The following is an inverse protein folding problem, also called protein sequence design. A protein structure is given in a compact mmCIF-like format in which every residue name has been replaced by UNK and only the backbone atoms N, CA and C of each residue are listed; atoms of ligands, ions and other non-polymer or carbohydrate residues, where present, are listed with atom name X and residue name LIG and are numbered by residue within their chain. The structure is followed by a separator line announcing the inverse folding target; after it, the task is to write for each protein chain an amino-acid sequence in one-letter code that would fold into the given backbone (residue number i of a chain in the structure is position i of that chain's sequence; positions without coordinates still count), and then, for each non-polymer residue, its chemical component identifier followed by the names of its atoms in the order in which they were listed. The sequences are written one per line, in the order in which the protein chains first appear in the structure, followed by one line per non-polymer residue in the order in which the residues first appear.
data_IF_582870135812
#
_entry.id   IF_582870135812
#
_cell.length_a   1.000
_cell.length_b   1.000
_cell.length_c   1.000
_cell.angle_alpha   90.00
_cell.angle_beta   90.00
_cell.angle_gamma   90.00
#
_symmetry.space_group_name_H-M   'P 1'
#
loop_
_entity.id
_entity.type
_entity.pdbx_description
1 polymer ?
#
# COMPACT_ATOMS: atom_id res chain seq x y z
N UNK A 1 -18.05 28.92 15.29
CA UNK A 1 -18.93 28.71 16.16
C UNK A 1 -20.60 29.49 15.90
N UNK A 2 -21.64 28.78 16.23
CA UNK A 2 -22.76 29.25 16.59
C UNK A 2 -23.76 29.09 17.55
N UNK A 3 -22.91 29.99 18.49
CA UNK A 3 -23.30 30.31 19.73
C UNK A 3 -23.55 29.46 21.05
N UNK A 4 -22.98 28.30 20.81
CA UNK A 4 -23.63 26.96 21.44
C UNK A 4 -24.89 26.03 20.96
N UNK A 5 -25.16 26.64 20.08
CA UNK A 5 -25.99 26.02 19.23
C UNK A 5 -25.76 24.44 19.12
N UNK A 6 -26.89 23.88 18.40
CA UNK A 6 -26.47 22.66 17.86
C UNK A 6 -26.16 23.26 16.72
N UNK A 7 -26.00 22.29 15.72
CA UNK A 7 -24.87 22.06 14.58
C UNK A 7 -25.97 22.29 13.26
N UNK A 8 -26.02 23.57 12.49
CA UNK A 8 -26.94 23.91 11.83
C UNK A 8 -27.08 22.44 10.28
N UNK A 9 -28.45 22.64 9.99
CA UNK A 9 -29.43 21.47 9.23
C UNK A 9 -28.81 21.77 8.06
N UNK A 10 -27.95 22.55 7.64
CA UNK A 10 -27.63 23.13 5.99
C UNK A 10 -26.17 23.75 6.29
N UNK A 11 -25.42 23.94 4.53
CA UNK A 11 -24.60 24.07 4.54
C UNK A 11 -24.41 25.48 4.01
N UNK A 12 -24.01 26.15 4.66
CA UNK A 12 -23.32 28.05 4.53
C UNK A 12 -21.77 27.86 3.53
N UNK A 13 -21.98 28.99 2.17
CA UNK A 13 -21.07 29.08 1.85
C UNK A 13 -19.73 29.57 2.77
N UNK A 14 -18.36 29.66 2.70
CA UNK A 14 -17.36 30.15 3.42
C UNK A 14 -17.37 31.12 3.03
N UNK A 15 -17.25 32.45 4.57
CA UNK A 15 -17.04 33.77 3.52
C UNK A 15 -15.50 33.99 3.87
N UNK A 16 -15.06 33.48 3.71
CA UNK A 16 -13.08 33.01 3.51
C UNK A 16 -12.89 33.32 1.95
N UNK A 17 -11.94 34.29 1.38
CA UNK A 17 -11.78 34.04 0.01
C UNK A 17 -11.31 32.26 -0.29
N UNK A 18 -11.82 32.16 -1.34
CA UNK A 18 -11.48 30.77 -1.71
C UNK A 18 -9.87 30.16 -1.97
N UNK A 19 -8.87 30.07 -1.61
CA UNK A 19 -8.15 29.32 -2.01
C UNK A 19 -8.26 28.19 -3.14
N UNK A 20 -7.40 27.80 -3.88
CA UNK A 20 -7.39 27.23 -4.96
C UNK A 20 -6.75 25.75 -4.31
N UNK A 21 -7.44 24.78 -3.83
CA UNK A 21 -6.88 23.22 -2.83
C UNK A 21 -5.82 22.82 -4.03
N UNK A 22 -4.36 22.52 -3.63
CA UNK A 22 -3.58 22.12 -4.86
C UNK A 22 -4.05 20.60 -4.31
N UNK A 23 -4.44 19.92 -5.08
CA UNK A 23 -4.35 18.08 -5.75
C UNK A 23 -3.43 17.52 -5.69
N UNK A 24 -3.19 16.97 -4.46
CA UNK A 24 -1.60 15.97 -4.93
C UNK A 24 -1.94 15.25 -6.76
N UNK A 25 -0.69 14.94 -6.92
CA UNK A 25 -0.93 13.95 -8.35
C UNK A 25 -1.31 12.59 -7.91
N UNK A 26 -2.44 12.09 -8.64
CA UNK A 26 -2.66 10.72 -8.80
C UNK A 26 -1.51 9.56 -9.17
N UNK A 27 -0.66 9.98 -10.35
CA UNK A 27 0.30 9.31 -10.25
C UNK A 27 1.52 9.74 -10.04
N UNK A 28 2.62 8.80 -10.00
CA UNK A 28 3.88 9.44 -9.83
C UNK A 28 4.59 8.06 -10.37
N UNK A 29 4.86 8.64 -10.96
CA UNK A 29 6.17 7.92 -11.77
C UNK A 29 7.70 7.42 -11.64
N UNK A 30 7.94 8.45 -10.45
CA UNK A 30 8.92 8.46 -9.84
C UNK A 30 10.44 8.97 -10.30
N UNK A 31 10.16 9.94 -11.21
CA UNK A 31 10.98 10.66 -11.79
C UNK A 31 11.84 11.78 -11.16
N UNK A 32 11.02 12.22 -10.46
CA UNK A 32 11.73 13.26 -9.17
C UNK A 32 13.10 12.75 -8.20
N UNK A 33 14.15 13.48 -7.85
CA UNK A 33 14.99 13.62 -7.44
C UNK A 33 15.10 13.08 -6.18
N UNK A 34 13.44 13.76 -5.77
CA UNK A 34 13.18 13.68 -4.08
C UNK A 34 12.33 13.42 -4.04
N UNK A 35 11.57 12.56 -3.12
CA UNK A 35 10.33 11.93 -2.47
C UNK A 35 9.21 13.43 -2.15
N UNK A 36 8.06 13.00 -3.00
CA UNK A 36 7.00 14.00 -2.61
C UNK A 36 6.27 14.32 -1.78
N UNK A 37 6.23 14.96 -1.24
CA UNK A 37 5.84 15.46 0.27
C UNK A 37 3.95 14.84 0.55
N UNK A 38 3.27 13.73 -0.19
CA UNK A 38 2.39 13.06 -0.32
C UNK A 38 2.67 11.70 0.36
N UNK A 39 3.80 11.68 0.76
CA UNK A 39 4.67 10.30 0.92
C UNK A 39 4.74 9.98 2.48
N UNK A 40 4.38 9.08 3.33
CA UNK A 40 4.69 9.03 4.69
C UNK A 40 5.35 7.53 5.11
N UNK A 41 5.73 7.86 5.97
CA UNK A 41 6.67 6.60 6.70
C UNK A 41 6.57 6.36 8.46
N UNK A 42 5.73 5.10 8.72
CA UNK A 42 5.81 4.78 9.86
C UNK A 42 7.01 4.99 10.98
N UNK A 43 7.15 6.30 11.75
CA UNK A 43 8.03 6.16 12.77
C UNK A 43 9.75 6.42 12.01
N UNK A 44 9.96 6.43 10.88
CA UNK A 44 11.17 6.59 10.58
C UNK A 44 10.77 7.69 9.18
N UNK A 45 12.57 8.55 9.01
CA UNK A 45 12.82 9.00 7.75
C UNK A 45 12.44 8.37 6.55
N UNK A 46 11.73 8.33 5.32
CA UNK A 46 11.75 7.39 4.21
C UNK A 46 13.14 7.81 3.47
N UNK A 47 13.95 8.26 4.12
CA UNK A 47 15.35 8.83 3.24
C UNK A 47 16.28 7.46 3.48
N UNK A 48 15.95 7.12 4.86
CA UNK A 48 16.55 6.18 5.39
C UNK A 48 16.47 4.62 4.22
N UNK A 49 15.19 4.87 3.91
CA UNK A 49 15.29 3.31 2.84
C UNK A 49 14.71 3.34 1.94
N UNK A 50 14.28 4.66 1.14
CA UNK A 50 14.30 5.05 -0.56
C UNK A 50 15.12 4.90 -0.94
N UNK A 51 15.66 4.99 -2.14
CA UNK A 51 16.13 5.22 -2.86
C UNK A 51 15.78 5.60 -4.65
N UNK A 52 15.84 6.90 -5.21
CA UNK A 52 14.93 7.21 -6.26
C UNK A 52 15.94 7.30 -7.37
N UNK A 53 17.12 7.06 -7.12
CA UNK A 53 18.20 7.36 -8.22
C UNK A 53 18.51 6.22 -8.72
N UNK A 54 18.65 4.77 -7.98
CA UNK A 54 18.98 3.37 -7.89
C UNK A 54 18.53 2.90 -9.56
N UNK A 55 17.39 3.26 -10.03
CA UNK A 55 17.08 3.18 -11.38
C UNK A 55 15.26 4.28 -11.54
N UNK A 56 15.95 4.80 -12.87
CA UNK A 56 14.91 5.96 -13.39
C UNK A 56 13.50 5.67 -13.25
N UNK A 57 12.36 5.93 -12.88
CA UNK A 57 10.98 5.73 -13.40
C UNK A 57 10.61 4.45 -12.06
N UNK A 58 11.49 4.30 -11.18
CA UNK A 58 11.15 3.47 -10.06
C UNK A 58 11.75 3.84 -8.90
N UNK A 59 11.23 3.51 -7.89
CA UNK A 59 11.09 3.94 -6.37
C UNK A 59 11.77 2.17 -5.75
N UNK A 60 13.15 2.93 -5.57
CA UNK A 60 13.92 1.64 -4.48
C UNK A 60 13.54 1.87 -3.04
N UNK A 61 13.50 0.39 -2.34
CA UNK A 61 13.06 0.51 -1.19
C UNK A 61 13.77 -0.70 -0.71
N UNK A 62 14.74 -0.27 0.33
CA UNK A 62 15.59 -1.30 1.52
C UNK A 62 14.66 -1.66 2.06
N UNK A 63 14.48 -3.03 2.14
CA UNK A 63 13.86 -4.36 3.32
C UNK A 63 14.65 -3.93 4.70
N UNK A 64 13.55 -3.99 5.63
CA UNK A 64 13.64 -4.19 6.64
C UNK A 64 13.33 -4.76 7.92
N UNK A 65 12.87 -4.65 9.30
CA UNK A 65 11.57 -5.58 9.77
C UNK A 65 10.28 -5.55 9.22
N UNK A 66 9.61 -6.96 10.11
CA UNK A 66 8.12 -6.78 9.45
C UNK A 66 7.19 -5.69 9.84
N UNK A 67 6.38 -5.72 8.80
CA UNK A 67 5.14 -4.61 9.01
C UNK A 67 4.91 -4.82 10.63
N UNK A 68 4.68 -5.82 11.39
CA UNK A 68 4.12 -5.75 12.41
C UNK A 68 5.20 -4.50 13.67
N UNK A 69 6.25 -4.55 12.91
CA UNK A 69 7.50 -4.03 14.15
C UNK A 69 7.24 -2.88 14.61
N UNK A 70 7.54 -2.03 15.34
CA UNK A 70 7.09 -0.49 15.87
C UNK A 70 8.47 0.49 15.74
N UNK A 71 9.72 -0.33 14.96
CA UNK A 71 10.93 0.79 14.74
C UNK A 71 11.57 0.88 13.27
N UNK A 72 12.10 -0.06 12.71
CA UNK A 72 12.21 -0.44 11.40
C UNK A 72 11.69 -0.83 10.55
N UNK A 73 10.52 -0.44 9.81
CA UNK A 73 9.84 -0.88 9.20
C UNK A 73 9.43 0.08 7.97
N UNK A 74 10.44 -0.47 6.28
CA UNK A 74 9.93 -0.62 4.87
C UNK A 74 8.71 0.39 4.23
N UNK A 75 8.10 0.50 4.85
CA UNK A 75 6.65 1.00 4.50
C UNK A 75 6.54 2.33 3.81
N UNK A 76 6.28 2.86 3.07
CA UNK A 76 5.80 3.81 2.25
C UNK A 76 4.80 4.00 2.28
N UNK A 77 3.72 4.86 2.13
CA UNK A 77 2.36 5.18 2.01
C UNK A 77 2.24 6.38 1.92
N UNK A 78 1.05 6.47 0.93
CA UNK A 78 0.11 7.71 1.19
C UNK A 78 -0.93 7.40 1.31
N UNK A 79 -2.00 8.71 2.06
CA UNK A 79 -3.08 8.67 2.39
C UNK A 79 -4.18 8.60 1.69
N UNK A 80 -5.24 7.46 2.39
CA UNK A 80 -6.70 7.48 1.57
C UNK A 80 -7.35 8.99 1.87
N UNK A 81 -8.14 9.59 0.64
CA UNK A 81 -8.49 10.64 0.44
C UNK A 81 -10.24 10.67 0.02
N UNK A 82 -9.82 9.56 -0.22
CA UNK A 82 -11.80 9.65 -0.28
C UNK A 82 -12.19 8.11 -0.06
N UNK A 83 -13.15 7.64 0.22
CA UNK A 83 -13.95 6.72 0.17
C UNK A 83 -14.08 5.65 -0.09
N UNK A 84 -13.70 5.91 -1.89
CA UNK A 84 -13.77 5.22 -3.65
C UNK A 84 -12.60 5.24 -3.70
N UNK A 85 -11.38 4.46 -4.07
CA UNK A 85 -10.29 4.51 -4.73
C UNK A 85 -9.44 3.00 -5.11
N UNK A 86 -9.06 3.22 -5.82
CA UNK A 86 -8.33 2.53 -6.60
C UNK A 86 -7.02 2.70 -6.33
N UNK A 87 -6.13 2.13 -6.00
CA UNK A 87 -4.26 2.01 -5.52
C UNK A 87 -3.43 0.69 -7.07
N UNK A 88 -2.86 1.50 -7.52
CA UNK A 88 -2.16 0.30 -7.96
C UNK A 88 -0.81 0.39 -8.13
N UNK A 89 0.08 -0.68 -7.99
CA UNK A 89 1.81 0.17 -8.32
C UNK A 89 2.17 -1.84 -9.24
N UNK A 90 3.58 -1.47 -9.59
CA UNK A 90 4.26 -2.76 -10.09
C UNK A 90 5.09 -2.78 -9.45
N UNK A 91 5.41 -4.05 -8.73
CA UNK A 91 6.33 -4.74 -7.55
C UNK A 91 7.29 -5.33 -8.69
N UNK A 92 8.52 -4.96 -8.52
CA UNK A 92 10.21 -6.04 -9.09
C UNK A 92 10.42 -6.20 -8.16
N UNK A 93 10.35 -7.69 -7.52
CA UNK A 93 11.25 -8.39 -6.69
C UNK A 93 11.38 -9.77 -6.59
N UNK A 94 12.72 -9.99 -6.63
CA UNK A 94 12.89 -11.18 -6.58
C UNK A 94 13.39 -12.16 -5.14
N UNK A 95 12.11 -12.44 -4.28
CA UNK A 95 12.39 -13.41 -3.11
C UNK A 95 13.39 -14.69 -3.19
N UNK A 96 14.07 -14.54 -1.99
CA UNK A 96 15.54 -15.48 -1.84
C UNK A 96 14.90 -16.63 -0.30
N UNK A 97 13.91 -16.14 0.18
CA UNK A 97 13.54 -17.01 1.11
C UNK A 97 11.99 -16.05 1.83
N UNK A 98 10.93 -17.72 2.43
CA UNK A 98 9.92 -16.79 2.94
C UNK A 98 9.54 -15.77 3.79
N UNK A 99 11.09 -15.28 4.30
CA UNK A 99 10.90 -13.95 5.07
C UNK A 99 11.06 -12.50 4.14
N UNK A 100 11.39 -13.14 2.89
CA UNK A 100 11.55 -11.82 2.05
C UNK A 100 10.13 -11.25 1.41
N UNK A 101 9.21 -10.28 1.96
CA UNK A 101 7.93 -9.86 1.09
C UNK A 101 8.06 -8.55 0.77
N UNK A 102 7.76 -8.33 -0.24
CA UNK A 102 7.32 -7.31 -0.70
C UNK A 102 6.09 -6.72 -1.34
N UNK A 103 5.55 -5.85 -1.55
CA UNK A 103 4.23 -6.14 -2.02
C UNK A 103 2.98 -4.51 -1.49
N UNK A 104 1.69 -4.40 -1.53
CA UNK A 104 1.20 -4.04 -1.30
C UNK A 104 -0.09 -3.88 -0.19
N UNK A 105 0.46 -3.03 0.58
CA UNK A 105 -0.49 -3.24 2.27
C UNK A 105 -1.51 -1.61 2.53
N UNK A 106 -2.59 -2.25 2.36
CA UNK A 106 -3.47 -1.44 3.26
C UNK A 106 -3.45 -1.25 4.68
N UNK A 107 -2.96 -0.22 5.40
CA UNK A 107 -1.58 -0.03 6.75
C UNK A 107 -2.76 1.24 7.62
N UNK A 108 -2.97 0.63 8.70
CA UNK A 108 -3.72 1.66 10.14
C UNK A 108 -2.42 1.53 10.86
N UNK A 109 -2.50 0.84 11.57
CA UNK A 109 -1.01 0.71 12.04
C UNK A 109 -0.58 -0.91 12.51
N UNK A 110 0.86 -1.29 13.10
CA UNK A 110 1.54 -2.52 12.93
C UNK A 110 0.92 -3.44 13.72
N UNK A 111 -0.39 -3.08 14.01
CA UNK A 111 -1.22 -4.22 14.74
C UNK A 111 -2.58 -4.69 13.91
N UNK A 112 -2.64 -3.67 12.73
CA UNK A 112 -4.08 -3.40 12.26
C UNK A 112 -3.45 -3.35 10.74
N UNK A 113 -3.45 -4.25 9.65
CA UNK A 113 -3.06 -4.20 8.34
C UNK A 113 -3.73 -5.11 7.14
N UNK A 114 -4.04 -4.77 6.04
CA UNK A 114 -4.46 -6.20 5.32
C UNK A 114 -2.82 -6.21 4.23
N UNK A 115 -2.23 -7.23 3.57
CA UNK A 115 -1.13 -7.37 2.39
C UNK A 115 -1.15 -8.48 1.84
N UNK A 116 -0.87 -7.78 0.25
CA UNK A 116 -0.82 -8.44 -0.77
C UNK A 116 0.96 -8.36 -0.69
N UNK A 117 1.44 -9.72 -1.21
CA UNK A 117 2.64 -9.69 -0.77
C UNK A 117 3.23 -11.03 -1.91
N UNK A 118 4.39 -10.84 -2.69
CA UNK A 118 5.34 -11.82 -3.14
C UNK A 118 6.08 -12.21 -2.43
N UNK A 119 6.63 -13.50 -2.28
CA UNK A 119 7.18 -13.94 -1.41
C UNK A 119 7.83 -15.37 -2.40
N UNK A 120 9.01 -16.30 -1.22
CA UNK A 120 9.37 -17.06 -1.91
C UNK A 120 8.90 -18.67 -1.47
N UNK A 121 8.35 -19.38 -1.57
CA UNK A 121 8.00 -20.72 -0.27
C UNK A 121 8.89 -21.34 -0.59
N UNK A 122 9.88 -21.95 0.70
CA UNK A 122 10.57 -22.65 0.61
C UNK A 122 10.62 -24.10 0.88
N UNK A 123 9.26 -24.62 0.97
CA UNK A 123 8.81 -25.40 1.01
C UNK A 123 8.53 -25.83 -0.48
N UNK A 124 8.12 -25.64 -1.33
CA UNK A 124 7.38 -25.60 -2.90
C UNK A 124 8.46 -24.98 -3.42
N UNK A 125 9.43 -24.74 -2.96
CA UNK A 125 10.81 -23.98 -3.86
C UNK A 125 10.51 -23.15 -5.03
N UNK A 126 9.88 -21.94 -4.89
CA UNK A 126 9.03 -21.20 -5.75
C UNK A 126 8.27 -19.62 -5.73
N UNK A 127 8.53 -19.01 -6.55
CA UNK A 127 7.68 -17.90 -5.95
C UNK A 127 6.48 -17.98 -6.14
N UNK A 128 5.51 -16.43 -5.01
CA UNK A 128 4.40 -16.75 -4.94
C UNK A 128 3.88 -15.58 -4.37
N UNK A 129 2.74 -15.27 -5.05
CA UNK A 129 2.03 -13.68 -3.61
C UNK A 129 0.81 -14.81 -3.42
N UNK A 130 0.63 -13.97 -2.00
CA UNK A 130 -0.15 -14.27 -1.16
C UNK A 130 -1.18 -12.95 -0.60
N UNK A 131 -2.25 -13.32 0.50
CA UNK A 131 -2.74 -12.06 1.34
C UNK A 131 -2.56 -12.35 2.97
N UNK A 132 -2.45 -11.70 3.56
CA UNK A 132 -2.34 -11.64 5.31
C UNK A 132 -3.17 -10.02 5.80
N UNK A 133 -3.62 -11.21 6.46
CA UNK A 133 -4.26 -10.10 7.33
C UNK A 133 -3.77 -10.01 8.83
N UNK A 134 -3.34 -8.93 9.35
CA UNK A 134 -2.74 -8.80 10.91
C UNK A 134 -4.39 -7.84 11.48
N UNK A 135 -5.23 -8.39 12.19
CA UNK A 135 -5.99 -7.94 13.12
C UNK A 135 -6.13 -8.06 14.75
N UNK A 136 -5.70 -6.83 15.35
CA UNK A 136 -5.69 -6.88 17.12
C UNK A 136 -3.99 -7.63 17.51
N UNK A 137 -3.16 -7.63 16.52
CA UNK A 137 -1.75 -7.91 16.55
C UNK A 137 -1.56 -9.24 15.72
N UNK A 138 -3.31 -10.15 16.08
CA UNK A 138 -3.30 -11.81 15.56
C UNK A 138 -3.30 -11.86 14.04
N UNK A 139 -2.06 -12.27 13.22
CA UNK A 139 -1.35 -12.72 12.32
C UNK A 139 -2.70 -14.02 11.52
N UNK A 140 -2.94 -13.54 10.35
CA UNK A 140 -4.07 -14.58 9.11
C UNK A 140 -3.15 -14.74 7.99
N UNK A 141 -2.42 -16.04 7.82
CA UNK A 141 -2.51 -15.91 5.78
C UNK A 141 -3.03 -16.24 5.17
N UNK A 142 -3.69 -15.62 4.11
CA UNK A 142 -4.87 -17.14 3.38
C UNK A 142 -4.24 -17.63 2.21
N UNK A 143 -3.30 -18.71 3.05
CA UNK A 143 -2.71 -19.84 2.08
C UNK A 143 -3.38 -20.20 1.16
N UNK A 144 -5.10 -20.85 0.88
CA UNK A 144 -6.15 -20.96 0.00
C UNK A 144 -5.88 -20.15 -1.36
N UNK A 145 -5.67 -18.75 -1.05
CA UNK A 145 -5.23 -18.00 -2.44
C UNK A 145 -4.00 -17.91 -2.95
N UNK A 146 -3.37 -18.60 -2.42
CA UNK A 146 -1.62 -18.72 -2.93
C UNK A 146 -1.67 -18.55 -4.27
N UNK A 147 -1.27 -18.04 -5.14
CA UNK A 147 -0.98 -18.18 -6.85
C UNK A 147 0.98 -17.95 -6.77
N UNK A 148 1.09 -19.06 -7.53
CA UNK A 148 2.30 -19.07 -8.18
C UNK A 148 2.60 -18.26 -9.48
N UNK A 149 4.00 -17.35 -9.41
CA UNK A 149 4.25 -17.06 -10.07
C UNK A 149 5.98 -17.28 -10.39
N UNK A 150 6.16 -16.47 -11.78
CA UNK A 150 7.73 -17.27 -12.42
C UNK A 150 8.60 -16.51 -11.62
N UNK A 151 9.62 -16.60 -10.88
CA UNK A 151 10.73 -16.16 -10.55
C UNK A 151 11.33 -14.65 -11.05
N UNK A 152 11.39 -14.00 -10.29
CA UNK A 152 12.16 -12.47 -11.19
C UNK A 152 10.92 -11.96 -12.21
N UNK A 153 9.44 -12.66 -12.01
CA UNK A 153 7.55 -12.32 -12.67
C UNK A 153 8.00 -10.84 -12.44
N UNK A 154 7.72 -9.20 -13.05
CA UNK A 154 6.45 -8.08 -12.26
C UNK A 154 5.66 -8.80 -11.99
N UNK A 155 5.32 -7.97 -11.24
CA UNK A 155 3.67 -8.45 -10.50
C UNK A 155 3.06 -6.77 -10.15
N UNK A 156 2.08 -6.58 -11.20
CA UNK A 156 0.79 -5.31 -10.75
C UNK A 156 -0.42 -5.45 -10.02
N UNK A 157 0.15 -5.02 -8.73
CA UNK A 157 -0.64 -4.71 -7.46
C UNK A 157 -2.04 -4.05 -7.55
N UNK A 158 -2.74 -4.48 -6.93
CA UNK A 158 -4.06 -3.00 -7.13
C UNK A 158 -4.88 -3.53 -5.73
N UNK A 159 -5.28 -2.42 -5.04
CA UNK A 159 -6.21 -2.38 -4.05
C UNK A 159 -7.54 -1.50 -4.43
N UNK A 160 -8.42 -2.30 -4.40
CA UNK A 160 -9.73 -1.41 -4.44
C UNK A 160 -10.64 -1.02 -3.21
N UNK A 161 -10.66 0.31 -2.84
CA UNK A 161 -11.29 0.50 -1.89
C UNK A 161 -13.27 1.06 -2.12
N UNK A 162 -13.91 0.78 -1.56
CA UNK A 162 -15.38 1.17 -1.95
C UNK A 162 -16.02 0.92 -0.40
N UNK A 163 -15.88 2.37 0.06
CA UNK A 163 -16.49 2.25 1.40
C UNK A 163 -15.47 1.47 2.68
N UNK A 164 -16.40 0.64 3.56
CA UNK A 164 -15.43 0.30 4.04
C UNK A 164 -14.47 -1.11 3.49
N UNK A 165 -15.01 -1.82 2.37
CA UNK A 165 -14.97 -3.32 1.93
C UNK A 165 -13.50 -2.73 1.11
N UNK A 166 -12.67 -3.73 1.37
CA UNK A 166 -11.48 -3.30 0.30
C UNK A 166 -11.29 -4.79 -0.13
N UNK A 167 -10.67 -4.62 -1.35
CA UNK A 167 -10.54 -6.15 -2.16
C UNK A 167 -8.88 -5.90 -2.79
N UNK A 168 -7.63 -6.87 -2.81
CA UNK A 168 -7.14 -6.91 -3.67
C UNK A 168 -7.16 -8.15 -5.30
N UNK A 169 -6.44 -7.41 -5.89
CA UNK A 169 -6.37 -7.85 -7.28
C UNK A 169 -4.84 -7.73 -7.58
N UNK A 170 -4.78 -8.46 -8.47
CA UNK A 170 -3.12 -8.61 -9.28
C UNK A 170 -3.23 -9.00 -10.78
N UNK A 171 -2.19 -8.67 -11.58
CA UNK A 171 -2.03 -8.92 -12.71
C UNK A 171 -0.58 -8.89 -12.93
N UNK A 172 -0.09 -9.47 -14.35
CA UNK A 172 0.84 -9.91 -14.75
C UNK A 172 1.06 -8.74 -16.19
N UNK A 173 -0.17 -8.23 -16.51
CA UNK A 173 -0.04 -7.57 -17.74
C UNK A 173 0.04 -6.24 -17.44
N UNK A 174 -1.05 -5.82 -16.49
CA UNK A 174 -1.10 -4.34 -16.00
C UNK A 174 -2.77 -4.12 -16.13
N UNK A 175 -3.16 -4.85 -17.13
CA UNK A 175 -4.29 -4.63 -17.69
C UNK A 175 -5.33 -5.67 -17.61
N UNK A 176 -5.20 -6.94 -17.42
CA UNK A 176 -6.28 -8.05 -17.21
C UNK A 176 -5.85 -8.28 -15.42
N UNK A 177 -7.15 -8.00 -14.23
CA UNK A 177 -6.45 -8.25 -13.26
C UNK A 177 -7.38 -9.37 -12.73
N UNK A 178 -6.95 -10.30 -11.44
CA UNK A 178 -7.43 -11.71 -11.24
C UNK A 178 -7.71 -11.29 -9.40
N UNK A 179 -8.82 -11.48 -8.87
CA UNK A 179 -8.86 -11.26 -7.62
C UNK A 179 -7.61 -12.12 -6.94
N UNK A 180 -7.64 -11.76 -5.64
CA UNK A 180 -6.98 -12.59 -4.70
C UNK A 180 -6.98 -12.19 -3.15
N UNK A 181 -7.64 -13.36 -2.50
CA UNK A 181 -8.20 -14.04 -1.17
C UNK A 181 -8.99 -13.26 -0.99
N UNK A 182 -9.84 -12.86 0.46
CA UNK A 182 -11.25 -12.37 0.55
C UNK A 182 -11.04 -10.47 0.38
N UNK A 183 -12.63 -9.99 0.41
CA UNK A 183 -12.40 -8.42 1.02
C UNK A 183 -12.37 -8.33 2.14
N UNK A 184 -11.85 -7.01 2.44
CA UNK A 184 -11.89 -6.69 3.99
C UNK A 184 -13.20 -6.06 4.33
N UNK A 185 -13.38 -5.69 5.44
CA UNK A 185 -14.01 -4.39 5.91
C UNK A 185 -13.34 -3.70 6.99
#
# INVERSE_FOLDING_TARGET
ENGGNMAQEFVEESKLPGYPVKKLPQRDDFDSETLGIGYYAPRIDPVTFVDLKARPGWIRLRGQESGCSLNKTSILARKLTSVQAVVTTKVDFTPLSYQHTAGLILYYDNMNFVYLYKYFSDTLNHSAISVMQVENGLKREFSEARTFVEDGQDIWMRLEVKGRKSCFKWSLDGDTYKEIGPCFD
#
